data_IF_732501099630
#
_entry.id   IF_732501099630
#
_cell.length_a   1.000
_cell.length_b   1.000
_cell.length_c   1.000
_cell.angle_alpha   90.00
_cell.angle_beta   90.00
_cell.angle_gamma   90.00
#
_symmetry.space_group_name_H-M   'P 1'
#
loop_
_entity.id
_entity.type
_entity.pdbx_description
1 polymer ?
#
# COMPACT_ATOMS: atom_id res chain seq x y z
N UNK A 1 12.88 30.58 -32.98
CA UNK A 1 11.75 30.73 -32.03
C UNK A 1 11.05 29.06 -32.03
N UNK A 2 11.93 28.61 -31.06
CA UNK A 2 11.63 27.10 -31.18
C UNK A 2 9.95 26.72 -30.22
N UNK A 3 9.17 26.50 -30.78
CA UNK A 3 8.06 26.12 -29.88
C UNK A 3 8.15 24.89 -29.55
N UNK A 4 8.48 24.55 -28.33
CA UNK A 4 8.53 23.45 -27.34
C UNK A 4 7.07 23.06 -26.86
N UNK A 5 6.45 22.38 -28.01
CA UNK A 5 5.05 21.35 -27.71
C UNK A 5 5.18 20.66 -26.40
N UNK A 6 4.47 21.28 -25.09
CA UNK A 6 4.14 20.45 -23.92
C UNK A 6 3.31 19.30 -24.50
N UNK A 7 3.88 18.40 -24.44
CA UNK A 7 3.10 17.27 -24.89
C UNK A 7 2.53 16.88 -23.51
N UNK A 8 1.29 17.43 -22.82
CA UNK A 8 0.75 17.21 -21.61
C UNK A 8 0.89 15.18 -21.30
N UNK A 9 1.75 15.07 -20.31
CA UNK A 9 1.38 13.44 -20.03
C UNK A 9 0.64 13.84 -18.95
N UNK A 10 -0.99 13.31 -19.02
CA UNK A 10 -1.57 12.96 -18.58
C UNK A 10 -0.91 11.81 -17.51
N UNK A 11 -0.21 12.17 -16.70
CA UNK A 11 0.05 10.53 -15.63
C UNK A 11 -1.22 10.16 -14.65
N UNK A 12 -2.26 9.55 -15.28
CA UNK A 12 -3.42 9.13 -14.99
C UNK A 12 -2.98 7.36 -14.35
N UNK A 13 -2.05 7.40 -13.69
CA UNK A 13 -1.25 6.24 -13.35
C UNK A 13 -2.10 5.56 -12.00
N UNK A 14 -3.17 5.57 -11.77
CA UNK A 14 -3.90 4.54 -10.84
C UNK A 14 -3.63 3.16 -11.05
N UNK A 15 -2.51 2.53 -10.65
CA UNK A 15 -2.27 1.79 -10.04
C UNK A 15 -3.01 1.39 -9.08
N UNK A 16 -4.20 1.02 -9.12
CA UNK A 16 -5.25 0.30 -8.48
C UNK A 16 -4.93 -1.04 -8.37
N UNK A 17 -3.79 -1.28 -7.44
CA UNK A 17 -3.64 -2.82 -7.74
C UNK A 17 -4.99 -3.29 -6.21
N UNK A 18 -6.48 -2.69 -6.51
CA UNK A 18 -7.33 -3.73 -5.76
C UNK A 18 -7.52 -4.67 -6.96
N UNK A 19 -7.21 -5.58 -6.97
CA UNK A 19 -7.59 -7.08 -7.06
C UNK A 19 -9.13 -7.09 -6.33
N UNK A 20 -9.78 -6.35 -6.12
CA UNK A 20 -11.40 -6.73 -6.15
C UNK A 20 -12.07 -7.12 -6.98
N UNK A 21 -12.50 -8.34 -7.06
CA UNK A 21 -13.21 -8.95 -7.65
C UNK A 21 -14.61 -8.31 -7.73
N UNK A 22 -15.04 -8.28 -8.87
CA UNK A 22 -16.28 -7.16 -9.61
C UNK A 22 -17.24 -7.35 -9.16
N UNK A 23 -17.78 -6.35 -8.27
CA UNK A 23 -18.83 -5.75 -7.31
C UNK A 23 -19.72 -5.65 -8.78
N UNK A 24 -20.32 -6.43 -9.31
CA UNK A 24 -21.25 -6.39 -10.02
C UNK A 24 -22.68 -5.92 -9.00
N UNK A 25 -22.82 -4.49 -9.08
CA UNK A 25 -23.83 -3.81 -8.83
C UNK A 25 -25.30 -4.50 -9.28
N UNK A 26 -25.55 -5.70 -9.03
CA UNK A 26 -26.65 -6.21 -9.55
C UNK A 26 -28.07 -4.92 -8.67
N UNK A 27 -28.58 -4.14 -8.65
CA UNK A 27 -29.49 -3.39 -8.30
C UNK A 27 -30.50 -4.27 -8.93
N UNK A 28 -31.06 -5.08 -8.25
CA UNK A 28 -32.37 -5.33 -7.97
C UNK A 28 -32.77 -5.93 -6.56
N UNK A 29 -33.86 -5.09 -6.35
CA UNK A 29 -35.10 -4.99 -5.20
C UNK A 29 -34.91 -5.76 -4.04
N UNK A 30 -34.70 -5.12 -2.81
CA UNK A 30 -35.73 -5.30 -1.76
C UNK A 30 -36.14 -6.51 -1.38
N UNK A 31 -36.06 -6.90 -0.86
CA UNK A 31 -36.69 -7.88 0.73
C UNK A 31 -35.89 -7.76 1.55
N UNK A 32 -36.30 -7.23 2.17
CA UNK A 32 -36.86 -7.27 4.00
C UNK A 32 -37.07 -8.61 4.27
N UNK A 33 -35.77 -9.00 5.10
CA UNK A 33 -35.96 -10.08 5.69
C UNK A 33 -34.51 -10.79 6.85
N UNK A 34 -34.97 -9.83 8.22
CA UNK A 34 -34.20 -10.61 9.80
C UNK A 34 -33.33 -12.21 9.19
N UNK A 35 -32.06 -11.06 8.77
CA UNK A 35 -30.65 -12.55 9.07
C UNK A 35 -30.54 -12.48 10.42
N UNK A 36 -30.83 -13.50 11.26
CA UNK A 36 -30.09 -13.76 11.93
C UNK A 36 -28.50 -13.71 12.59
N UNK A 37 -28.05 -12.86 13.40
CA UNK A 37 -27.08 -12.59 14.32
C UNK A 37 -26.43 -13.88 14.33
N UNK A 38 -25.85 -14.61 13.47
CA UNK A 38 -24.71 -15.79 14.08
C UNK A 38 -23.55 -16.73 13.05
N UNK A 39 -23.29 -15.70 12.04
CA UNK A 39 -22.12 -16.11 11.19
C UNK A 39 -20.95 -15.46 11.18
N UNK A 40 -20.78 -14.37 11.95
CA UNK A 40 -19.39 -13.68 11.97
C UNK A 40 -17.87 -14.16 12.28
N UNK A 41 -18.15 -15.64 12.47
CA UNK A 41 -16.87 -16.19 12.96
C UNK A 41 -16.46 -16.80 11.62
N UNK A 42 -16.72 -17.49 10.88
CA UNK A 42 -15.93 -18.16 10.11
C UNK A 42 -15.45 -17.98 8.55
N UNK A 43 -15.39 -16.57 8.31
CA UNK A 43 -15.30 -15.96 6.71
C UNK A 43 -13.85 -14.79 6.86
N UNK A 44 -13.31 -14.85 8.36
CA UNK A 44 -12.21 -13.91 8.66
C UNK A 44 -10.61 -15.16 8.57
N UNK A 45 -10.22 -16.21 8.77
CA UNK A 45 -9.85 -17.54 8.47
C UNK A 45 -9.62 -17.78 7.13
N UNK A 46 -10.75 -17.72 6.04
CA UNK A 46 -10.50 -17.68 4.86
C UNK A 46 -10.28 -16.60 3.60
N UNK A 47 -10.35 -15.40 4.43
CA UNK A 47 -9.48 -14.16 3.91
C UNK A 47 -8.27 -14.16 4.00
N UNK A 48 -8.04 -14.39 5.47
CA UNK A 48 -6.33 -14.36 5.72
C UNK A 48 -5.58 -15.41 5.17
N UNK A 49 -6.08 -16.71 4.74
CA UNK A 49 -5.36 -17.56 4.32
C UNK A 49 -5.23 -17.01 2.81
N UNK A 50 -6.25 -16.69 1.74
CA UNK A 50 -6.04 -16.29 0.98
C UNK A 50 -5.12 -15.04 0.30
N UNK A 51 -5.17 -14.20 1.54
CA UNK A 51 -4.18 -13.05 1.34
C UNK A 51 -2.54 -13.83 1.75
N UNK A 52 -2.33 -14.07 2.46
CA UNK A 52 -1.00 -15.30 2.64
C UNK A 52 -0.74 -15.62 1.45
N UNK A 53 -1.16 -16.39 0.80
CA UNK A 53 -0.97 -17.22 -0.41
C UNK A 53 -0.60 -15.87 -1.70
N UNK A 54 -1.60 -14.94 -1.92
CA UNK A 54 -0.82 -13.86 -2.59
C UNK A 54 0.34 -13.32 -2.14
N UNK A 55 0.31 -13.07 -0.93
CA UNK A 55 1.99 -12.68 -0.32
C UNK A 55 2.93 -13.85 -1.00
N UNK A 56 2.73 -14.82 -0.61
CA UNK A 56 3.97 -16.15 -1.34
C UNK A 56 3.94 -15.97 -2.50
N UNK A 57 3.16 -15.61 -3.66
CA UNK A 57 3.39 -15.61 -4.72
C UNK A 57 4.00 -14.30 -5.29
N UNK A 58 3.98 -13.05 -4.62
CA UNK A 58 4.53 -12.00 -4.93
C UNK A 58 6.06 -12.23 -4.31
N UNK A 59 5.82 -12.73 -3.02
CA UNK A 59 7.44 -13.14 -2.88
C UNK A 59 8.43 -14.07 -3.68
N UNK A 60 7.35 -14.65 -4.34
CA UNK A 60 8.42 -16.22 -5.26
C UNK A 60 8.10 -15.29 -6.74
N UNK A 61 7.09 -14.19 -6.98
CA UNK A 61 7.89 -13.40 -8.05
C UNK A 61 8.98 -12.04 -7.92
N UNK A 62 9.35 -11.43 -6.56
CA UNK A 62 10.01 -10.90 -6.10
C UNK A 62 11.73 -11.18 -6.10
N UNK A 63 11.50 -12.49 -6.06
CA UNK A 63 12.81 -13.76 -6.23
C UNK A 63 13.48 -13.30 -7.65
N UNK A 64 12.65 -13.13 -8.27
CA UNK A 64 12.76 -13.46 -9.88
C UNK A 64 12.89 -11.97 -10.65
N UNK A 65 12.78 -11.08 -9.87
CA UNK A 65 13.18 -9.34 -10.42
C UNK A 65 14.79 -9.48 -10.44
N UNK A 66 15.35 -8.77 -11.59
CA UNK A 66 16.64 -8.01 -11.73
C UNK A 66 16.85 -6.96 -10.32
N UNK A 67 18.31 -6.95 -10.12
CA UNK A 67 18.54 -5.83 -9.34
C UNK A 67 17.74 -4.26 -9.91
N UNK A 68 17.98 -4.34 -10.90
CA UNK A 68 17.28 -2.72 -11.74
C UNK A 68 15.88 -2.63 -11.34
N UNK A 69 15.37 -3.69 -11.45
CA UNK A 69 13.61 -3.63 -11.28
C UNK A 69 13.24 -3.36 -9.57
N UNK A 70 14.22 -4.31 -8.86
CA UNK A 70 13.72 -3.49 -7.71
C UNK A 70 14.41 -2.41 -7.04
N UNK A 71 15.25 -1.64 -7.84
CA UNK A 71 15.66 -0.13 -7.56
C UNK A 71 14.55 0.51 -7.71
N UNK A 72 14.01 0.11 -9.09
CA UNK A 72 12.48 0.85 -9.43
C UNK A 72 11.45 1.29 -8.70
N UNK A 73 11.41 -0.23 -7.82
CA UNK A 73 10.17 0.12 -7.10
C UNK A 73 10.25 0.39 -5.81
N UNK A 74 11.79 0.44 -5.44
CA UNK A 74 12.47 1.21 -4.00
C UNK A 74 12.24 3.12 -4.68
N UNK A 75 12.91 3.33 -5.48
CA UNK A 75 12.61 4.65 -5.86
C UNK A 75 11.08 5.28 -6.44
N UNK A 76 10.46 4.60 -6.69
CA UNK A 76 8.69 4.90 -6.21
C UNK A 76 8.34 4.77 -5.14
N UNK A 77 8.87 3.92 -4.24
CA UNK A 77 8.21 4.15 -2.51
C UNK A 77 8.85 5.26 -2.13
N UNK A 78 10.19 5.34 -2.14
CA UNK A 78 11.13 7.08 -2.10
C UNK A 78 10.23 7.97 -2.42
N UNK A 79 9.57 7.90 -3.49
CA UNK A 79 9.06 8.96 -4.14
C UNK A 79 7.61 9.48 -3.17
N UNK A 80 6.92 8.18 -3.03
CA UNK A 80 6.04 8.14 -2.17
C UNK A 80 6.05 8.83 -0.98
N UNK A 81 7.17 8.22 -0.18
CA UNK A 81 7.52 8.71 0.87
C UNK A 81 8.22 10.25 1.26
N UNK A 82 8.36 10.89 0.05
CA UNK A 82 8.69 12.35 0.21
C UNK A 82 7.11 12.73 0.07
N UNK A 83 6.50 12.88 -1.30
CA UNK A 83 5.63 12.99 -1.06
C UNK A 83 4.16 13.00 0.96
N UNK A 84 4.52 12.06 1.66
CA UNK A 84 3.67 11.85 2.47
C UNK A 84 4.93 12.78 3.45
N UNK A 85 5.90 13.18 3.37
CA UNK A 85 6.67 13.74 4.21
C UNK A 85 6.28 15.28 3.78
N UNK A 86 5.43 15.87 2.54
CA UNK A 86 5.27 17.00 2.68
C UNK A 86 3.42 16.90 3.01
N UNK A 87 2.94 16.05 3.25
CA UNK A 87 1.82 15.92 4.13
C UNK A 87 1.99 16.31 5.51
N UNK A 88 2.83 15.42 5.82
CA UNK A 88 3.35 15.54 7.48
C UNK A 88 3.39 17.36 7.69
N UNK A 89 4.21 17.60 6.62
CA UNK A 89 4.35 19.04 7.09
C UNK A 89 3.27 20.23 7.31
N UNK A 90 2.50 19.76 6.36
CA UNK A 90 1.32 20.97 6.12
C UNK A 90 0.85 20.41 6.90
N UNK A 91 0.78 19.26 7.77
CA UNK A 91 -0.17 19.17 9.10
C UNK A 91 0.58 19.74 10.42
N UNK A 92 1.45 19.80 10.00
CA UNK A 92 2.43 20.76 10.98
C UNK A 92 2.05 22.34 10.78
N UNK A 93 2.02 22.78 9.94
CA UNK A 93 1.79 24.21 9.76
C UNK A 93 0.50 24.63 10.23
N UNK A 94 -0.76 23.76 10.03
CA UNK A 94 -1.89 23.69 10.44
C UNK A 94 -2.62 23.37 11.70
N UNK A 95 -0.85 23.40 12.24
CA UNK A 95 -1.12 22.79 14.06
C UNK A 95 -2.18 21.24 14.19
N UNK A 96 -1.79 20.40 12.91
CA UNK A 96 -3.31 19.29 13.16
C UNK A 96 -1.93 18.35 14.03
N UNK A 97 -0.51 18.52 13.51
CA UNK A 97 0.35 17.58 14.14
C UNK A 97 1.31 18.16 14.65
N UNK A 98 2.09 17.55 15.93
CA UNK A 98 3.33 18.59 16.29
C UNK A 98 4.68 17.85 15.37
N UNK A 99 5.05 19.24 15.94
CA UNK A 99 6.50 18.76 14.28
C UNK A 99 7.50 17.71 15.15
N UNK A 100 7.86 17.23 16.89
CA UNK A 100 8.16 16.51 17.13
C UNK A 100 8.27 14.87 16.51
N UNK A 101 6.35 14.94 16.39
CA UNK A 101 5.72 13.36 15.59
C UNK A 101 5.96 13.58 14.60
N UNK A 102 6.03 14.59 13.57
CA UNK A 102 6.31 14.86 12.10
C UNK A 102 7.96 14.16 11.88
N UNK A 103 8.47 14.74 12.63
CA UNK A 103 9.78 13.97 12.11
C UNK A 103 10.12 12.68 13.00
N UNK A 104 9.61 12.40 14.42
CA UNK A 104 9.64 11.09 14.16
C UNK A 104 9.36 10.08 13.10
N UNK A 105 7.76 10.37 12.45
CA UNK A 105 7.55 9.52 11.60
C UNK A 105 8.51 9.66 9.87
N UNK A 106 8.77 10.62 9.78
CA UNK A 106 9.86 10.54 8.73
C UNK A 106 10.90 9.88 9.00
N UNK A 107 11.62 10.03 9.96
CA UNK A 107 12.83 9.61 10.72
C UNK A 107 12.15 7.63 9.99
N UNK A 108 11.21 7.50 10.82
CA UNK A 108 11.15 6.01 10.37
C UNK A 108 10.79 5.42 9.41
N UNK A 109 9.85 6.27 8.39
CA UNK A 109 10.14 5.81 7.23
C UNK A 109 11.51 5.63 6.61
N UNK A 110 11.94 6.89 6.73
CA UNK A 110 13.61 6.50 6.06
C UNK A 110 14.03 5.49 6.11
N UNK A 111 14.20 5.39 7.51
CA UNK A 111 15.16 3.89 8.12
C UNK A 111 14.37 2.60 7.57
N UNK A 112 12.83 2.70 7.48
CA UNK A 112 12.28 1.44 6.87
C UNK A 112 13.12 0.87 5.65
N UNK A 113 12.98 2.35 4.74
CA UNK A 113 13.03 1.93 3.32
C UNK A 113 14.78 1.82 2.72
N UNK A 114 15.33 2.31 4.25
CA UNK A 114 16.73 1.85 4.06
C UNK A 114 17.08 0.26 4.50
N UNK A 115 16.34 -0.06 5.20
CA UNK A 115 16.93 -1.89 5.57
C UNK A 115 16.30 -2.24 4.36
N UNK A 116 14.57 -1.86 3.61
CA UNK A 116 14.45 -2.67 2.90
C UNK A 116 15.25 -2.27 1.59
N UNK A 117 15.86 -1.99 1.29
CA UNK A 117 16.82 -1.76 0.23
C UNK A 117 18.35 -2.24 0.99
N UNK A 118 18.65 -2.54 1.97
CA UNK A 118 20.11 -3.39 2.26
C UNK A 118 19.49 -4.73 2.23
N UNK A 119 18.15 -5.14 2.78
CA UNK A 119 17.56 -6.52 3.03
C UNK A 119 17.42 -7.14 1.26
N UNK A 120 17.13 -6.06 0.86
CA UNK A 120 16.54 -6.47 -0.66
C UNK A 120 15.09 -7.36 -0.52
N UNK A 121 14.37 -6.98 0.26
CA UNK A 121 13.13 -7.40 0.70
C UNK A 121 11.80 -7.17 0.06
N UNK A 122 11.06 -7.70 -0.52
CA UNK A 122 9.86 -7.29 -1.06
C UNK A 122 8.81 -6.23 0.24
N UNK A 123 8.66 -4.76 -0.82
CA UNK A 123 7.84 -3.97 0.16
C UNK A 123 6.95 -4.35 1.10
N UNK A 124 6.19 -4.85 1.02
CA UNK A 124 4.92 -5.51 1.56
C UNK A 124 4.84 -5.45 2.72
N UNK A 125 3.83 -5.49 3.62
CA UNK A 125 3.65 -5.41 4.78
C UNK A 125 3.50 -6.96 5.46
N UNK A 126 4.06 -7.70 5.73
CA UNK A 126 3.96 -8.58 6.29
C UNK A 126 3.84 -8.75 7.64
N UNK A 127 2.17 -8.80 7.90
CA UNK A 127 1.57 -9.69 8.45
C UNK A 127 2.74 -9.95 9.75
N UNK A 128 2.94 -8.82 11.22
CA UNK A 128 3.60 -9.66 12.07
C UNK A 128 2.69 -11.11 12.37
N UNK A 129 2.45 -12.03 12.46
CA UNK A 129 2.57 -13.11 12.62
C UNK A 129 3.01 -12.94 14.44
N UNK A 130 2.30 -12.34 15.21
CA UNK A 130 2.76 -12.39 16.73
C UNK A 130 3.05 -14.23 17.00
N UNK A 131 4.56 -13.72 17.45
CA UNK A 131 5.02 -15.21 18.47
C UNK A 131 4.22 -15.20 19.52
N UNK A 132 3.36 -15.63 19.72
CA UNK A 132 2.60 -15.94 21.17
C UNK A 132 3.72 -16.70 21.68
N UNK A 133 4.75 -16.11 22.56
CA UNK A 133 5.42 -17.02 23.37
C UNK A 133 4.44 -17.76 24.43
#
# INVERSE_FOLDING_TARGET
>A
MNRIKLCGLALAGFIYLAGFGSITVNAAETNTESATLSEGKKDRNSKDAAFDQKIQKAESAWQTLTKAQKEEIYALLETEMNDEAKLLDKMVELKVLDKSDADRFKAFKVEKLKKLRESGELPLMKKKRGKEQ
#
